data_IF_750207479067
#
_entry.id   IF_750207479067
#
_cell.length_a   1.000
_cell.length_b   1.000
_cell.length_c   1.000
_cell.angle_alpha   90.00
_cell.angle_beta   90.00
_cell.angle_gamma   90.00
#
_symmetry.space_group_name_H-M   'P 1'
#
loop_
_entity.id
_entity.type
_entity.pdbx_description
1 polymer ?
#
# COMPACT_ATOMS: atom_id res chain seq x y z
N UNK A 1 56.86 -3.97 1.06
CA UNK A 1 55.75 -3.85 0.49
C UNK A 1 54.34 -4.42 0.77
N UNK A 2 54.57 -5.77 1.97
CA UNK A 2 53.66 -6.30 2.33
C UNK A 2 52.95 -5.62 3.72
N UNK A 3 53.41 -4.64 4.08
CA UNK A 3 52.25 -4.26 5.71
C UNK A 3 51.43 -3.12 5.27
N UNK A 4 51.96 -2.11 4.55
CA UNK A 4 50.38 -1.12 3.92
C UNK A 4 49.47 -1.75 3.32
N UNK A 5 48.99 -2.64 2.52
CA UNK A 5 48.44 -3.80 2.04
C UNK A 5 47.08 -3.99 2.70
N UNK A 6 47.93 -4.90 3.75
CA UNK A 6 47.02 -5.06 5.06
C UNK A 6 46.23 -3.64 5.62
N UNK A 7 46.60 -2.95 5.82
CA UNK A 7 45.98 -1.54 6.59
C UNK A 7 45.06 -1.08 5.88
N UNK A 8 44.99 -0.71 5.00
CA UNK A 8 43.87 -0.73 3.60
C UNK A 8 42.93 -1.48 4.00
N UNK A 9 43.23 -2.96 3.91
CA UNK A 9 42.07 -3.96 3.24
C UNK A 9 41.32 -4.09 5.48
N UNK A 10 42.41 -3.85 6.15
CA UNK A 10 41.06 -3.12 7.49
C UNK A 10 40.38 -2.26 7.56
N UNK A 11 41.26 -0.95 7.32
CA UNK A 11 39.81 0.16 7.50
C UNK A 11 38.88 0.10 5.87
N UNK A 12 38.90 -0.39 4.87
CA UNK A 12 38.05 -1.01 4.18
C UNK A 12 36.77 -1.56 4.29
N UNK A 13 36.93 -2.92 5.77
CA UNK A 13 36.24 -3.28 6.46
C UNK A 13 35.94 -3.07 7.47
N UNK A 14 36.59 -1.82 7.87
CA UNK A 14 36.24 -1.11 8.95
C UNK A 14 35.18 -0.10 8.85
N UNK A 15 35.07 0.42 7.67
CA UNK A 15 34.15 1.62 6.65
C UNK A 15 33.27 0.90 6.16
N UNK A 16 33.13 -0.28 5.94
CA UNK A 16 32.06 -1.00 5.27
C UNK A 16 31.30 -1.68 6.64
N UNK A 17 31.67 -2.09 7.43
CA UNK A 17 30.58 -1.77 8.81
C UNK A 17 30.19 -1.05 9.46
N UNK A 18 30.81 -0.08 9.27
CA UNK A 18 30.32 1.55 10.05
C UNK A 18 29.38 1.72 9.13
N UNK A 19 29.29 2.13 8.05
CA UNK A 19 27.68 2.14 6.96
C UNK A 19 26.77 1.19 7.09
N UNK A 20 26.97 -0.17 7.60
CA UNK A 20 26.12 -1.44 7.85
C UNK A 20 25.49 -0.81 9.28
N UNK A 21 26.32 -0.39 10.06
CA UNK A 21 25.55 -0.05 11.68
C UNK A 21 24.83 1.24 11.30
N UNK A 22 25.15 2.42 10.75
CA UNK A 22 24.83 3.57 10.90
C UNK A 22 23.13 3.34 9.40
N UNK A 23 23.19 2.67 8.88
CA UNK A 23 21.84 2.17 8.03
C UNK A 23 20.94 1.51 8.80
N UNK A 24 21.57 0.42 9.93
CA UNK A 24 20.53 -0.34 10.75
C UNK A 24 20.25 0.75 11.83
N UNK A 25 20.93 1.42 12.27
CA UNK A 25 20.42 2.32 13.31
C UNK A 25 19.23 3.50 12.67
N UNK A 26 19.50 3.85 11.42
CA UNK A 26 18.48 4.66 10.90
C UNK A 26 17.07 4.03 10.76
N UNK A 27 17.22 2.94 10.38
CA UNK A 27 16.23 1.83 10.34
C UNK A 27 15.12 1.90 11.76
N UNK A 28 16.41 1.32 13.06
CA UNK A 28 15.66 1.12 13.93
C UNK A 28 15.07 2.54 14.77
N UNK A 29 15.61 3.63 13.79
CA UNK A 29 15.02 5.13 14.40
C UNK A 29 13.67 5.20 13.60
N UNK A 30 13.83 4.57 12.27
CA UNK A 30 12.64 5.00 11.37
C UNK A 30 11.38 4.17 12.20
N UNK A 31 11.57 2.46 12.36
CA UNK A 31 10.80 1.87 13.03
C UNK A 31 10.19 2.31 14.43
N UNK A 32 10.61 2.68 15.03
CA UNK A 32 10.06 3.51 16.60
C UNK A 32 9.91 4.64 16.07
N UNK A 33 9.56 5.53 15.41
CA UNK A 33 9.42 6.85 15.01
C UNK A 33 7.97 6.35 14.47
N UNK A 34 7.53 4.77 13.51
CA UNK A 34 6.58 4.25 13.07
C UNK A 34 5.53 3.12 14.05
N UNK A 35 6.23 3.03 14.91
CA UNK A 35 5.13 2.28 16.13
C UNK A 35 4.98 3.30 17.29
N UNK A 36 5.66 4.50 17.34
CA UNK A 36 4.90 5.67 18.06
C UNK A 36 3.76 6.61 17.57
N UNK A 37 4.35 6.52 15.97
CA UNK A 37 2.77 6.97 15.10
C UNK A 37 1.52 6.38 15.21
N UNK A 38 2.48 4.55 15.15
CA UNK A 38 1.30 3.74 15.39
C UNK A 38 0.31 3.98 17.25
N UNK A 39 1.29 3.63 18.22
CA UNK A 39 0.49 3.77 19.06
C UNK A 39 -0.16 5.23 19.38
N UNK A 40 0.67 6.00 19.11
CA UNK A 40 -0.41 7.68 19.21
C UNK A 40 -1.80 7.72 18.58
N UNK A 41 -1.93 7.14 17.33
CA UNK A 41 -3.38 6.93 16.78
C UNK A 41 -3.90 6.28 17.59
N UNK A 42 -3.37 5.39 18.57
CA UNK A 42 -4.42 4.17 19.42
C UNK A 42 -4.33 4.96 20.68
N UNK A 43 -4.04 5.82 20.96
CA UNK A 43 -4.12 6.36 22.21
C UNK A 43 -4.79 8.00 21.95
N UNK A 44 -5.09 8.50 20.88
CA UNK A 44 -6.31 9.65 20.68
C UNK A 44 -7.61 9.43 20.67
N UNK A 45 -7.80 8.03 20.62
CA UNK A 45 -8.66 7.75 21.05
C UNK A 45 -9.81 8.45 21.75
N UNK A 46 -9.53 9.70 22.16
CA UNK A 46 -10.48 10.56 22.72
C UNK A 46 -11.74 10.19 22.59
N UNK A 47 -12.81 9.42 22.75
CA UNK A 47 -13.90 9.16 22.95
C UNK A 47 -15.00 10.49 22.68
N UNK A 48 -14.53 11.98 22.27
CA UNK A 48 -15.62 12.92 22.05
C UNK A 48 -16.86 12.36 21.26
N UNK A 49 -17.63 11.90 21.96
CA UNK A 49 -18.76 11.70 20.75
C UNK A 49 -19.54 13.10 20.34
N UNK A 50 -18.90 13.89 19.23
CA UNK A 50 -19.30 14.99 19.09
C UNK A 50 -19.93 14.65 17.74
N UNK A 51 -21.31 14.46 17.83
CA UNK A 51 -22.20 14.48 16.83
C UNK A 51 -22.22 15.42 16.18
N UNK A 52 -21.20 15.54 15.29
CA UNK A 52 -21.01 16.45 13.74
C UNK A 52 -21.75 15.87 13.02
N UNK A 53 -23.59 16.19 13.03
CA UNK A 53 -23.81 16.69 11.62
C UNK A 53 -23.24 17.08 10.06
N UNK A 54 -22.51 16.70 9.85
CA UNK A 54 -21.38 17.18 8.55
C UNK A 54 -22.51 17.23 7.22
N UNK A 55 -23.27 17.72 7.58
CA UNK A 55 -24.48 17.93 6.40
C UNK A 55 -23.52 19.42 5.52
N UNK A 56 -22.60 18.29 4.69
CA UNK A 56 -22.14 19.07 3.75
C UNK A 56 -21.13 18.39 2.63
N UNK A 57 -21.34 16.88 2.62
CA UNK A 57 -20.58 16.23 1.82
C UNK A 57 -21.27 15.31 1.38
N UNK A 58 -22.18 15.11 0.48
CA UNK A 58 -23.07 14.55 0.02
C UNK A 58 -21.81 14.65 -1.29
N UNK A 59 -20.98 13.51 -0.77
CA UNK A 59 -19.77 13.31 -2.09
C UNK A 59 -19.82 12.93 -3.02
N UNK A 60 -19.31 14.09 -3.75
CA UNK A 60 -20.07 13.40 -5.32
C UNK A 60 -19.19 12.55 -5.74
N UNK A 61 -20.32 11.70 -6.10
CA UNK A 61 -20.12 10.31 -6.35
C UNK A 61 -20.13 10.08 -8.14
N UNK A 62 -18.80 9.60 -8.62
CA UNK A 62 -18.59 8.66 -9.82
C UNK A 62 -20.04 9.16 -10.77
N UNK A 63 -19.99 9.44 -11.93
CA UNK A 63 -21.10 9.54 -12.63
C UNK A 63 -21.34 8.39 -13.22
N UNK A 64 -22.62 7.20 -13.16
CA UNK A 64 -23.16 6.43 -13.90
C UNK A 64 -22.47 6.63 -15.49
N UNK A 65 -21.93 5.20 -15.80
CA UNK A 65 -21.99 5.06 -17.47
C UNK A 65 -20.50 4.70 -17.58
N UNK A 66 -20.25 4.63 -19.19
CA UNK A 66 -18.91 4.22 -19.38
C UNK A 66 -18.23 5.90 -19.50
N UNK A 67 -17.05 5.24 -19.05
CA UNK A 67 -16.03 6.36 -18.90
C UNK A 67 -14.45 6.34 -19.84
N UNK A 68 -14.04 6.87 -20.01
CA UNK A 68 -12.21 6.80 -20.06
C UNK A 68 -11.63 6.87 -19.05
N UNK A 69 -10.19 6.30 -19.40
CA UNK A 69 -10.16 5.94 -17.55
C UNK A 69 -8.56 5.06 -17.99
N UNK A 70 -7.82 5.43 -16.40
CA UNK A 70 -6.70 5.30 -16.38
C UNK A 70 -6.22 4.09 -15.40
N UNK A 71 -6.06 3.17 -14.94
CA UNK A 71 -5.34 2.33 -14.18
C UNK A 71 -4.46 3.26 -13.37
N UNK A 72 -3.91 3.72 -12.14
CA UNK A 72 -3.52 4.62 -11.43
C UNK A 72 -2.30 3.83 -10.13
N UNK A 73 -3.86 2.95 -9.25
CA UNK A 73 -3.32 2.41 -8.24
C UNK A 73 -3.51 0.55 -8.34
N UNK A 74 -2.44 0.43 -7.86
CA UNK A 74 -2.63 -1.64 -7.72
C UNK A 74 -2.13 -1.52 -6.03
N UNK A 75 -2.98 -2.16 -5.32
CA UNK A 75 -2.70 -2.14 -4.28
C UNK A 75 -3.52 -3.44 -3.51
N UNK A 76 -2.44 -4.17 -3.21
CA UNK A 76 -1.73 -5.61 -2.76
C UNK A 76 -2.24 -5.59 -1.09
N UNK A 77 -3.88 -5.58 -0.91
CA UNK A 77 -4.36 -5.59 0.43
C UNK A 77 -3.98 -6.89 1.59
N UNK A 78 -3.55 -7.98 0.67
CA UNK A 78 -2.89 -9.15 1.38
C UNK A 78 -4.43 -9.78 1.88
N UNK A 79 -3.99 -11.20 2.47
CA UNK A 79 -5.14 -12.42 2.81
C UNK A 79 -5.55 -11.97 4.19
N UNK A 80 -6.88 -11.44 4.12
CA UNK A 80 -7.89 -10.99 5.15
C UNK A 80 -9.05 -11.84 4.94
N UNK A 81 -9.41 -12.05 6.62
CA UNK A 81 -11.19 -12.51 6.39
C UNK A 81 -12.35 -11.91 5.82
N UNK A 82 -12.80 -12.61 5.03
CA UNK A 82 -13.60 -12.41 3.73
C UNK A 82 -14.97 -13.10 4.32
N UNK A 83 -16.20 -12.53 4.51
CA UNK A 83 -17.62 -13.17 4.74
C UNK A 83 -18.55 -13.19 3.20
N UNK A 84 -18.30 -14.65 2.76
CA UNK A 84 -18.75 -14.74 1.32
C UNK A 84 -20.21 -16.21 2.35
N UNK A 85 -21.50 -15.78 1.95
CA UNK A 85 -22.96 -16.44 2.52
C UNK A 85 -22.74 -16.85 3.34
N UNK A 86 -22.46 -16.43 4.86
CA UNK A 86 -22.43 -16.34 6.39
C UNK A 86 -20.86 -17.22 6.24
N UNK A 87 -20.28 -17.57 5.72
CA UNK A 87 -18.94 -18.24 5.55
C UNK A 87 -17.99 -17.55 6.02
N UNK A 88 -16.94 -18.01 7.27
CA UNK A 88 -15.58 -16.58 6.73
C UNK A 88 -14.69 -17.43 5.95
N UNK A 89 -13.77 -16.81 5.22
CA UNK A 89 -12.65 -17.51 4.70
C UNK A 89 -11.84 -16.37 4.36
N UNK A 90 -10.58 -17.06 4.34
CA UNK A 90 -9.16 -16.01 4.41
C UNK A 90 -8.88 -16.04 2.59
N UNK A 91 -8.68 -14.42 2.50
CA UNK A 91 -8.68 -14.68 0.99
C UNK A 91 -7.96 -13.54 0.55
N UNK A 92 -6.47 -14.00 -0.06
CA UNK A 92 -6.20 -12.56 -0.72
C UNK A 92 -6.72 -11.79 -1.78
N UNK A 93 -6.55 -10.60 -1.46
CA UNK A 93 -7.13 -9.50 -2.35
C UNK A 93 -6.18 -8.55 -2.93
N UNK A 94 -6.43 -8.05 -4.14
CA UNK A 94 -5.58 -6.79 -4.94
C UNK A 94 -7.14 -6.00 -4.73
N UNK A 95 -6.76 -4.35 -4.96
CA UNK A 95 -7.16 -3.54 -5.14
C UNK A 95 -7.01 -2.57 -6.45
N UNK A 96 -7.71 -2.73 -7.97
CA UNK A 96 -7.40 -1.81 -8.74
C UNK A 96 -8.42 -0.26 -8.50
N UNK A 97 -7.47 0.67 -8.70
CA UNK A 97 -7.73 1.72 -8.83
C UNK A 97 -7.79 2.76 -9.88
N UNK A 98 -8.51 3.26 -10.82
CA UNK A 98 -8.62 4.09 -11.89
C UNK A 98 -8.97 5.65 -11.45
N UNK A 99 -8.42 6.20 -12.26
CA UNK A 99 -8.84 8.04 -12.32
C UNK A 99 -9.66 7.79 -13.95
N UNK A 100 -10.23 8.56 -13.71
CA UNK A 100 -11.61 9.11 -15.01
C UNK A 100 -10.57 10.74 -15.37
N UNK A 101 -10.00 10.85 -16.35
CA UNK A 101 -9.24 12.08 -16.40
C UNK A 101 -10.33 13.20 -17.13
N UNK A 102 -11.25 12.75 -17.59
CA UNK A 102 -12.33 13.78 -18.27
C UNK A 102 -13.39 14.46 -17.60
N UNK A 103 -13.56 12.96 -16.10
CA UNK A 103 -14.87 13.22 -15.04
C UNK A 103 -13.83 14.15 -13.96
N UNK A 104 -14.15 15.61 -13.80
CA UNK A 104 -13.16 16.25 -12.98
C UNK A 104 -14.53 16.52 -11.37
N UNK A 105 -13.66 17.17 -10.56
CA UNK A 105 -14.79 17.94 -9.69
C UNK A 105 -13.81 18.90 -8.65
N UNK A 106 -14.40 19.50 -8.03
CA UNK A 106 -13.76 20.52 -6.84
C UNK A 106 -13.89 19.21 -5.56
N UNK A 107 -12.87 18.40 -4.90
CA UNK A 107 -12.85 17.92 -3.71
C UNK A 107 -12.46 19.06 -2.44
N UNK A 108 -12.41 20.65 -3.14
CA UNK A 108 -11.54 21.31 -1.73
C UNK A 108 -10.03 21.81 -2.16
N UNK A 109 -9.84 21.09 -3.19
CA UNK A 109 -8.53 21.08 -3.45
C UNK A 109 -8.52 21.44 -4.85
N UNK A 110 -9.15 21.88 -5.41
CA UNK A 110 -9.48 22.57 -6.98
C UNK A 110 -9.76 21.45 -7.69
N UNK A 111 -9.80 21.77 -9.27
CA UNK A 111 -10.15 20.15 -9.82
C UNK A 111 -9.42 19.26 -9.80
N UNK A 112 -10.01 17.94 -9.36
CA UNK A 112 -9.37 16.83 -9.81
C UNK A 112 -10.08 15.43 -10.43
N UNK A 113 -9.51 14.45 -11.21
CA UNK A 113 -10.29 13.69 -11.85
C UNK A 113 -11.06 12.91 -10.66
N UNK A 114 -12.05 12.35 -10.86
CA UNK A 114 -12.41 11.28 -9.94
C UNK A 114 -12.24 9.82 -10.12
N UNK A 115 -11.68 8.92 -9.18
CA UNK A 115 -10.83 7.64 -9.09
C UNK A 115 -12.72 6.41 -8.21
N UNK A 116 -12.13 5.80 -9.44
CA UNK A 116 -13.23 4.43 -9.19
C UNK A 116 -12.04 3.38 -8.91
N UNK A 117 -12.18 2.26 -7.62
CA UNK A 117 -11.60 1.41 -7.35
C UNK A 117 -12.75 0.09 -7.03
N UNK A 118 -11.65 -1.31 -7.37
CA UNK A 118 -12.71 -2.38 -6.92
C UNK A 118 -11.82 -3.38 -6.46
N UNK A 119 -12.36 -4.13 -5.37
CA UNK A 119 -11.44 -5.11 -4.93
C UNK A 119 -11.80 -6.48 -5.73
N UNK A 120 -10.55 -7.42 -5.65
CA UNK A 120 -10.55 -8.57 -6.59
C UNK A 120 -9.90 -9.74 -5.36
N UNK A 121 -10.75 -11.02 -5.50
CA UNK A 121 -9.55 -11.95 -5.27
C UNK A 121 -8.44 -12.30 -6.02
N UNK A 122 -7.07 -12.17 -5.64
CA UNK A 122 -5.47 -12.35 -6.00
C UNK A 122 -5.93 -13.55 -6.33
N UNK A 123 -6.28 -13.79 -7.49
CA UNK A 123 -6.65 -15.22 -8.44
C UNK A 123 -6.70 -14.83 -10.26
N UNK A 124 -5.90 -15.73 -10.75
CA UNK A 124 -6.10 -15.92 -12.05
C UNK A 124 -6.34 -17.52 -12.59
N UNK A 125 -7.31 -17.68 -11.45
CA UNK A 125 -7.79 -19.24 -11.69
C UNK A 125 -9.04 -18.77 -12.92
N UNK A 126 -9.26 -19.82 -14.18
CA UNK A 126 -10.55 -19.50 -14.80
C UNK A 126 -11.59 -18.61 -14.11
N UNK A 127 -12.10 -19.00 -13.56
CA UNK A 127 -13.49 -18.55 -13.01
C UNK A 127 -13.23 -17.76 -11.99
N UNK A 128 -11.76 -17.32 -11.64
CA UNK A 128 -11.99 -15.62 -11.25
C UNK A 128 -12.49 -14.54 -11.47
N UNK A 129 -13.38 -13.39 -10.51
CA UNK A 129 -13.88 -12.60 -11.16
C UNK A 129 -12.49 -11.76 -11.76
N UNK A 130 -10.77 -11.73 -11.35
CA UNK A 130 -9.90 -10.74 -11.68
C UNK A 130 -9.87 -10.99 -13.17
N UNK A 131 -9.48 -12.42 -13.30
CA UNK A 131 -9.16 -12.78 -14.67
C UNK A 131 -10.57 -12.38 -15.42
N UNK A 132 -11.33 -12.94 -15.38
CA UNK A 132 -12.36 -12.50 -16.15
C UNK A 132 -12.27 -10.71 -16.46
N UNK A 133 -12.01 -10.16 -15.56
CA UNK A 133 -11.90 -8.31 -15.42
C UNK A 133 -10.73 -7.91 -16.08
N UNK A 134 -9.78 -8.88 -16.32
CA UNK A 134 -8.29 -8.14 -16.83
C UNK A 134 -8.82 -9.28 -18.40
N UNK A 135 -9.12 -10.14 -18.70
CA UNK A 135 -9.01 -10.17 -19.83
C UNK A 135 -10.56 -9.78 -20.78
N UNK A 136 -11.63 -8.92 -20.01
CA UNK A 136 -11.89 -8.11 -20.34
C UNK A 136 -11.34 -7.20 -20.97
N UNK A 137 -10.82 -6.09 -20.15
CA UNK A 137 -9.95 -5.37 -20.25
C UNK A 137 -9.55 -5.15 -21.17
N UNK A 138 -8.31 -6.35 -21.10
CA UNK A 138 -7.34 -6.25 -22.73
C UNK A 138 -7.89 -6.97 -24.08
N UNK A 139 -9.38 -6.97 -23.90
CA UNK A 139 -9.59 -7.47 -24.94
C UNK A 139 -9.19 -8.57 -25.63
N UNK A 140 -8.37 -9.65 -24.51
CA UNK A 140 -7.76 -10.98 -25.15
C UNK A 140 -7.95 -11.82 -23.96
N UNK A 141 -8.60 -13.17 -24.60
CA UNK A 141 -8.64 -14.34 -23.88
C UNK A 141 -7.58 -14.61 -23.33
N UNK A 142 -6.95 -15.25 -21.79
CA UNK A 142 -5.48 -15.74 -21.64
C UNK A 142 -5.95 -17.26 -21.30
N UNK A 143 -4.70 -18.13 -21.79
CA UNK A 143 -4.77 -19.46 -21.66
C UNK A 143 -4.28 -19.47 -20.33
N UNK A 144 -4.37 -20.72 -20.20
CA UNK A 144 -4.27 -21.20 -17.64
C UNK A 144 -2.47 -21.00 -18.03
N UNK A 145 -2.01 -21.23 -19.14
CA UNK A 145 -0.08 -21.01 -19.37
C UNK A 145 0.05 -19.71 -18.79
N UNK A 146 -0.59 -18.57 -19.32
CA UNK A 146 -0.33 -17.14 -19.69
C UNK A 146 -1.14 -16.79 -18.12
N UNK A 147 -2.04 -17.35 -17.95
CA UNK A 147 -2.58 -16.32 -16.65
C UNK A 147 -1.85 -16.78 -15.20
N UNK A 148 -1.46 -18.10 -15.35
CA UNK A 148 -0.28 -18.65 -14.12
C UNK A 148 1.02 -17.99 -14.18
N UNK A 149 1.29 -16.90 -15.06
CA UNK A 149 2.50 -15.76 -14.79
C UNK A 149 2.52 -14.13 -14.99
N UNK A 150 0.88 -14.08 -14.71
CA UNK A 150 0.78 -13.09 -15.50
C UNK A 150 0.80 -12.26 -14.02
N UNK A 151 1.27 -10.88 -14.44
CA UNK A 151 2.00 -9.69 -13.45
C UNK A 151 0.91 -8.48 -13.34
N UNK A 152 0.03 -8.79 -12.13
CA UNK A 152 -1.07 -7.66 -12.12
C UNK A 152 -0.56 -6.26 -12.14
N UNK A 153 0.96 -5.64 -11.94
CA UNK A 153 1.42 -4.67 -11.92
C UNK A 153 1.91 -3.97 -12.87
N UNK A 154 1.94 -4.88 -14.31
CA UNK A 154 2.00 -4.03 -15.61
C UNK A 154 0.45 -3.87 -16.03
N UNK A 155 -0.46 -4.04 -15.35
CA UNK A 155 -1.89 -2.97 -15.50
C UNK A 155 -1.74 -1.53 -15.18
N UNK A 156 -0.37 -1.27 -14.35
CA UNK A 156 -0.37 0.14 -13.72
C UNK A 156 -0.12 1.04 -15.13
N UNK A 157 -0.75 2.37 -15.19
CA UNK A 157 -1.06 3.28 -16.10
C UNK A 157 -1.42 2.39 -17.70
N UNK A 158 -2.11 1.70 -17.77
CA UNK A 158 -2.93 0.95 -18.94
C UNK A 158 -4.34 1.58 -19.00
N UNK A 159 -4.65 2.39 -20.09
CA UNK A 159 -6.03 2.66 -20.26
C UNK A 159 -7.06 1.85 -20.29
N UNK A 160 -8.56 2.26 -20.14
CA UNK A 160 -9.60 1.23 -20.11
C UNK A 160 -10.78 2.28 -19.85
N UNK A 161 -11.53 1.60 -20.88
CA UNK A 161 -13.07 1.77 -20.51
C UNK A 161 -13.49 1.56 -19.22
N UNK A 162 -14.03 2.24 -18.77
CA UNK A 162 -14.79 1.31 -17.27
C UNK A 162 -16.26 1.85 -17.27
N UNK A 163 -17.09 0.66 -16.78
CA UNK A 163 -18.50 0.66 -16.58
C UNK A 163 -18.58 1.23 -15.09
N UNK A 164 -19.88 2.36 -15.10
CA UNK A 164 -19.86 2.62 -13.52
C UNK A 164 -21.68 2.68 -13.68
N UNK A 165 -21.98 1.96 -12.60
CA UNK A 165 -23.37 2.03 -12.06
C UNK A 165 -23.62 2.44 -10.51
N UNK A 166 -24.49 2.83 -10.77
CA UNK A 166 -24.66 3.16 -9.13
C UNK A 166 -25.68 1.95 -8.45
N UNK A 167 -25.13 1.80 -6.60
CA UNK A 167 -26.06 0.98 -6.21
C UNK A 167 -26.45 1.23 -4.91
N UNK A 168 -27.35 0.78 -4.56
CA UNK A 168 -27.77 1.45 -3.10
C UNK A 168 -27.74 0.15 -1.94
N UNK A 169 -26.38 0.78 -1.09
CA UNK A 169 -26.76 -0.56 0.07
C UNK A 169 -27.73 -0.50 0.76
N UNK A 170 -28.05 -1.46 1.32
CA UNK A 170 -28.92 -1.91 2.79
C UNK A 170 -29.21 -0.96 3.27
N UNK A 171 -28.30 -0.01 3.59
CA UNK A 171 -28.22 1.11 4.78
C UNK A 171 -29.17 2.48 3.99
N UNK A 172 -29.38 2.35 2.64
CA UNK A 172 -30.20 3.38 2.18
C UNK A 172 -29.26 4.15 0.81
N UNK A 173 -27.72 4.38 1.49
CA UNK A 173 -26.51 5.02 0.83
C UNK A 173 -26.22 4.61 -0.76
N UNK A 174 -26.73 5.37 -1.90
CA UNK A 174 -26.38 5.31 -3.20
C UNK A 174 -24.41 5.61 -3.29
N UNK A 175 -24.03 4.53 -3.69
CA UNK A 175 -22.14 4.63 -4.37
C UNK A 175 -22.22 3.84 -5.61
N UNK A 176 -21.21 4.51 -6.31
CA UNK A 176 -20.66 4.27 -7.47
C UNK A 176 -19.92 2.92 -7.43
N UNK A 177 -20.56 1.59 -8.45
CA UNK A 177 -19.71 0.66 -8.51
C UNK A 177 -18.87 0.02 -9.57
N UNK A 178 -17.90 -0.18 -9.29
CA UNK A 178 -17.39 -0.50 -11.01
C UNK A 178 -17.46 -1.97 -11.73
N UNK A 179 -18.19 -1.71 -12.58
CA UNK A 179 -18.90 -3.01 -13.04
C UNK A 179 -17.72 -4.02 -13.97
N UNK A 180 -17.16 -3.49 -15.06
CA UNK A 180 -16.29 -3.94 -15.93
C UNK A 180 -15.12 -2.74 -16.41
N UNK A 181 -14.64 -3.75 -17.16
CA UNK A 181 -13.45 -2.68 -18.14
C UNK A 181 -13.16 -3.48 -19.61
N UNK A 182 -13.22 -2.62 -20.56
CA UNK A 182 -12.91 -2.92 -21.82
C UNK A 182 -11.71 -1.94 -22.33
N UNK A 183 -11.34 -2.47 -23.75
CA UNK A 183 -10.00 -1.53 -24.07
C UNK A 183 -10.95 -0.42 -24.53
N UNK A 184 -10.25 0.31 -25.10
CA UNK A 184 -10.45 2.00 -25.59
C UNK A 184 -11.12 1.43 -26.91
N UNK A 185 -12.42 2.24 -27.49
CA UNK A 185 -12.48 2.03 -28.92
C UNK A 185 -11.84 2.04 -29.54
N UNK A 186 -11.95 2.30 -30.59
CA UNK A 186 -11.11 2.51 -32.12
C UNK A 186 -10.65 3.96 -31.93
N UNK A 187 -9.84 4.71 -31.72
CA UNK A 187 -10.05 6.07 -32.44
C UNK A 187 -9.65 6.68 -30.85
N UNK A 188 -10.02 6.14 -29.96
CA UNK A 188 -10.33 6.88 -28.85
C UNK A 188 -9.13 6.96 -28.02
N UNK A 189 -8.54 8.35 -27.55
CA UNK A 189 -7.65 8.44 -26.35
C UNK A 189 -7.61 8.48 -25.18
N UNK A 190 -6.74 8.17 -24.70
CA UNK A 190 -6.93 8.45 -23.02
C UNK A 190 -5.97 9.77 -22.46
N UNK A 191 -6.86 10.89 -21.85
CA UNK A 191 -5.64 11.75 -21.50
C UNK A 191 -4.58 11.48 -20.83
N UNK A 192 -3.56 12.22 -20.67
CA UNK A 192 -2.70 11.87 -19.48
C UNK A 192 -2.88 11.50 -18.37
N UNK A 193 -2.11 10.52 -17.35
CA UNK A 193 -1.87 10.16 -16.11
C UNK A 193 -2.34 12.22 -14.84
N UNK A 194 -3.07 12.23 -14.37
CA UNK A 194 -3.16 13.46 -13.48
C UNK A 194 -2.58 12.96 -11.90
N UNK A 195 -3.09 11.91 -11.14
CA UNK A 195 -2.30 11.01 -10.05
C UNK A 195 -1.28 10.24 -10.42
N UNK A 196 -0.27 10.47 -9.35
CA UNK A 196 0.89 9.62 -9.58
C UNK A 196 0.27 8.43 -9.52
N UNK A 197 0.96 7.48 -10.57
CA UNK A 197 1.55 6.23 -10.42
C UNK A 197 1.66 5.50 -8.93
N UNK A 198 0.49 4.26 -8.60
CA UNK A 198 0.85 3.70 -7.48
C UNK A 198 0.55 2.53 -6.77
N UNK A 199 1.76 1.69 -6.59
CA UNK A 199 1.84 0.41 -6.15
C UNK A 199 2.32 0.09 -4.57
N UNK A 200 1.46 -0.70 -4.47
CA UNK A 200 1.64 -1.51 -2.65
C UNK A 200 2.14 -2.58 -3.07
N UNK A 201 2.98 -3.22 -2.62
CA UNK A 201 3.51 -4.59 -2.82
C UNK A 201 4.24 -4.86 -1.49
N UNK A 202 4.21 -6.13 -0.77
CA UNK A 202 4.37 -6.16 0.26
C UNK A 202 6.41 -6.46 0.71
N UNK A 203 6.69 -7.01 -0.78
CA UNK A 203 8.11 -7.40 -1.14
C UNK A 203 8.80 -6.19 -1.49
N UNK A 204 7.92 -4.88 -1.88
CA UNK A 204 8.65 -3.86 -2.09
C UNK A 204 9.37 -3.22 -0.78
N UNK A 205 10.43 -2.09 -1.33
CA UNK A 205 11.47 -1.80 0.19
C UNK A 205 10.69 -0.13 0.43
N UNK A 206 9.82 0.27 -0.44
CA UNK A 206 9.43 1.63 0.30
C UNK A 206 7.21 1.10 0.60
N UNK A 207 7.27 -0.20 0.70
CA UNK A 207 6.02 -0.59 1.41
C UNK A 207 5.58 0.31 2.54
N UNK A 208 6.59 0.80 3.88
CA UNK A 208 5.92 1.98 4.94
C UNK A 208 5.84 3.29 4.30
N UNK A 209 6.45 3.56 3.80
CA UNK A 209 5.99 4.72 2.95
C UNK A 209 5.05 5.29 1.90
N UNK A 210 4.80 3.86 1.17
CA UNK A 210 3.07 4.11 0.60
C UNK A 210 1.77 3.63 1.34
N UNK A 211 2.23 2.71 2.27
CA UNK A 211 1.36 2.17 2.98
C UNK A 211 0.57 3.60 3.79
N UNK A 212 1.69 4.62 4.78
CA UNK A 212 0.97 5.37 5.20
C UNK A 212 0.51 6.91 4.30
N UNK A 213 0.65 6.97 3.04
CA UNK A 213 0.09 7.57 2.07
C UNK A 213 -1.78 7.15 1.86
N UNK A 214 -1.32 5.63 1.86
CA UNK A 214 -3.14 5.10 1.99
C UNK A 214 -4.31 5.95 2.87
N UNK A 215 -5.17 6.11 2.62
CA UNK A 215 -6.46 6.55 3.32
C UNK A 215 -6.84 5.63 4.30
N UNK A 216 -6.86 5.94 5.89
CA UNK A 216 -7.24 5.65 6.85
C UNK A 216 -8.21 4.11 6.83
N UNK A 217 -9.36 3.83 6.00
CA UNK A 217 -10.08 3.06 5.90
C UNK A 217 -9.28 1.68 5.23
N UNK A 218 -8.62 2.13 4.22
CA UNK A 218 -7.45 1.34 3.56
C UNK A 218 -6.76 0.75 4.51
N UNK A 219 -5.38 1.44 5.03
CA UNK A 219 -4.68 1.52 6.01
C UNK A 219 -4.95 0.15 6.82
N UNK A 220 -6.43 0.29 7.53
CA UNK A 220 -7.02 -0.39 8.04
C UNK A 220 -7.19 -2.20 7.61
N UNK A 221 -7.74 -1.65 6.33
CA UNK A 221 -8.18 -3.03 5.77
C UNK A 221 -6.51 -4.07 5.38
N UNK A 222 -5.40 -3.23 4.95
CA UNK A 222 -3.69 -3.82 5.28
C UNK A 222 -3.65 -4.60 6.04
N UNK A 223 -3.59 -3.53 7.53
CA UNK A 223 -3.50 -3.93 8.37
C UNK A 223 -3.64 -5.11 9.04
N UNK A 224 -5.08 -5.54 8.57
CA UNK A 224 -5.24 -6.81 8.92
C UNK A 224 -5.60 -7.92 8.24
N UNK A 225 -3.96 -7.69 7.21
CA UNK A 225 -3.95 -9.05 6.65
C UNK A 225 -2.65 -9.55 7.55
N UNK A 226 -2.46 -11.37 6.73
CA UNK A 226 -1.55 -11.99 7.38
C UNK A 226 -0.15 -11.22 6.64
N UNK A 227 -0.11 -11.14 5.80
CA UNK A 227 1.31 -10.72 4.91
C UNK A 227 1.76 -9.54 5.81
N UNK A 228 0.51 -8.36 6.46
CA UNK A 228 0.80 -7.16 7.27
C UNK A 228 1.51 -8.16 8.57
N UNK A 229 1.09 -8.49 9.15
CA UNK A 229 1.17 -9.17 10.37
C UNK A 229 2.99 -10.13 10.26
N UNK A 230 2.97 -10.39 9.39
CA UNK A 230 4.39 -11.29 8.77
C UNK A 230 5.49 -10.51 8.90
N UNK A 231 5.14 -9.06 8.26
CA UNK A 231 6.07 -8.05 7.92
C UNK A 231 6.53 -7.29 9.08
N UNK A 232 5.57 -7.11 10.25
CA UNK A 232 5.80 -6.79 11.67
C UNK A 232 6.71 -7.49 12.29
N UNK A 233 6.63 -8.84 12.43
CA UNK A 233 7.52 -10.06 12.42
C UNK A 233 8.56 -10.10 12.45
N UNK A 234 8.97 -10.19 11.15
CA UNK A 234 10.05 -10.35 10.46
C UNK A 234 10.62 -8.60 11.01
N UNK A 235 10.56 -7.68 11.04
CA UNK A 235 11.04 -6.18 11.27
C UNK A 235 11.13 -6.62 13.10
N UNK A 236 10.82 -6.78 13.36
CA UNK A 236 10.83 -7.09 15.64
C UNK A 236 12.14 -8.21 15.26
N UNK A 237 12.32 -9.18 14.30
CA UNK A 237 13.07 -10.24 14.45
C UNK A 237 14.56 -9.54 14.05
N UNK A 238 14.21 -8.83 13.11
CA UNK A 238 15.68 -7.57 12.91
C UNK A 238 16.57 -6.99 13.89
N UNK A 239 15.22 -6.38 14.51
CA UNK A 239 15.81 -5.10 15.33
C UNK A 239 16.35 -6.25 16.77
N UNK A 240 16.00 -7.25 17.00
CA UNK A 240 16.01 -7.85 18.07
C UNK A 240 17.15 -8.44 17.58
N UNK A 241 18.03 -8.87 16.08
CA UNK A 241 19.01 -9.67 16.24
C UNK A 241 20.10 -8.48 16.07
N UNK A 242 19.81 -7.33 15.52
CA UNK A 242 20.76 -5.84 15.44
C UNK A 242 20.96 -5.31 17.04
N UNK A 243 20.23 -5.47 17.96
CA UNK A 243 20.38 -5.15 19.45
C UNK A 243 21.33 -6.30 20.49
N UNK A 244 20.76 -7.29 20.12
CA UNK A 244 21.81 -8.45 20.61
C UNK A 244 23.66 -8.64 19.54
N UNK A 245 23.70 -8.01 18.48
CA UNK A 245 24.73 -7.95 17.59
C UNK A 245 25.59 -6.61 18.34
N UNK A 246 24.58 -5.30 18.92
CA UNK A 246 25.34 -4.23 19.60
C UNK A 246 26.14 -4.71 20.82
N UNK A 247 25.27 -5.13 21.76
CA UNK A 247 25.86 -6.02 22.99
C UNK A 247 26.56 -6.73 23.17
N UNK A 248 26.91 -7.70 21.51
CA UNK A 248 27.94 -8.15 22.01
C UNK A 248 29.42 -7.51 21.65
N UNK A 249 28.82 -6.34 20.65
CA UNK A 249 30.23 -5.26 20.48
C UNK A 249 30.94 -4.65 21.04
N UNK A 250 29.92 -5.00 22.59
CA UNK A 250 30.18 -3.95 23.79
C UNK A 250 30.06 -2.29 23.52
N UNK A 251 29.57 -2.12 22.74
CA UNK A 251 29.07 -0.75 21.93
C UNK A 251 28.05 -0.04 23.03
N UNK A 252 27.76 -0.64 24.30
CA UNK A 252 27.17 0.01 24.87
C UNK A 252 27.56 1.34 25.85
N UNK A 253 26.87 2.78 25.36
CA UNK A 253 27.09 3.85 25.93
C UNK A 253 27.19 3.87 27.07
N UNK A 254 28.05 3.36 28.50
CA UNK A 254 28.09 3.45 29.85
C UNK A 254 27.79 5.14 30.19
N UNK A 255 26.56 5.90 30.17
CA UNK A 255 26.21 7.26 30.71
C UNK A 255 25.93 6.54 32.71
N UNK A 256 27.65 6.48 32.70
CA UNK A 256 27.80 6.74 34.36
C UNK A 256 28.56 8.17 34.29
N UNK A 257 27.21 9.21 34.37
CA UNK A 257 28.06 10.48 34.91
C UNK A 257 27.55 10.32 36.82
N UNK A 258 28.67 10.00 37.26
CA UNK A 258 28.81 10.40 38.64
C UNK A 258 29.47 11.35 38.71
N UNK A 259 29.13 12.53 38.40
CA UNK A 259 29.83 13.64 38.94
C UNK A 259 29.87 13.67 40.84
N UNK A 260 31.01 13.38 41.21
CA UNK A 260 31.00 13.29 42.52
C UNK A 260 32.09 14.19 42.53
N UNK A 261 32.02 15.95 42.60
CA UNK A 261 32.82 17.40 42.98
C UNK A 261 32.95 17.16 44.14
N UNK A 262 34.17 17.03 45.12
CA UNK A 262 34.84 17.31 46.42
C UNK A 262 35.01 18.59 46.50
N UNK A 263 34.91 19.56 47.44
CA UNK A 263 34.79 20.74 48.01
C UNK A 263 36.45 20.97 48.19
#
# INVERSE_FOLDING_TARGET
MGYFKRINEQSDIHDSQLRHIESDHELAIKFETYLNSFNNNQINNNMSIIAQSNNNSAGQTVPAGTHVARCYQIIHIGTIVDTYQGEEKLVNKVRLVFELPLETADFGKGEQPFSIGRDFTLSMHEKSGLRAFVQSWLGKAMSDSDASKFDIGTLLGKEAMVSVMHRTSNTGRTYADLKGASPLAKGMTCPPQVNAAFLLDYDSQDFDLRFSMLPEWLQNKVSSSAEFSQRLDRAADQMNKAKAMLEQSGLTSSTDETDDMPF
#
